data_IF_767969258400
#
_entry.id   IF_767969258400
#
_cell.length_a   1.000
_cell.length_b   1.000
_cell.length_c   1.000
_cell.angle_alpha   90.00
_cell.angle_beta   90.00
_cell.angle_gamma   90.00
#
_symmetry.space_group_name_H-M   'P 1'
#
loop_
_entity.id
_entity.type
_entity.pdbx_description
1 polymer ?
#
# COMPACT_ATOMS: atom_id res chain seq x y z
N UNK A 1 -27.52 4.94 10.77
CA UNK A 1 -26.80 5.42 9.70
C UNK A 1 -25.80 4.51 9.49
N UNK A 2 -25.65 3.71 8.29
CA UNK A 2 -24.74 3.15 7.70
C UNK A 2 -23.72 4.26 7.32
N UNK A 3 -22.22 3.72 7.95
CA UNK A 3 -21.45 5.36 7.42
C UNK A 3 -20.85 4.69 5.96
N UNK A 4 -20.86 5.85 5.25
CA UNK A 4 -20.62 5.71 4.00
C UNK A 4 -19.30 6.22 3.87
N UNK A 5 -18.41 5.33 2.98
CA UNK A 5 -17.39 5.90 2.82
C UNK A 5 -17.04 7.11 1.99
N UNK A 6 -16.25 7.58 2.26
CA UNK A 6 -15.78 9.36 2.09
C UNK A 6 -15.06 9.00 0.46
N UNK A 7 -14.38 7.67 0.26
CA UNK A 7 -13.52 7.62 -0.93
C UNK A 7 -13.03 6.73 -0.70
N UNK A 8 -12.05 6.39 -2.23
CA UNK A 8 -10.92 5.39 -2.17
C UNK A 8 -9.90 5.94 -1.75
N UNK A 9 -8.87 5.14 -0.88
CA UNK A 9 -7.30 5.41 -0.91
C UNK A 9 -6.41 4.20 -1.54
N UNK A 10 -5.50 4.91 -2.52
CA UNK A 10 -4.89 3.85 -3.53
C UNK A 10 -3.44 4.46 -3.09
N UNK A 11 -2.55 3.00 -3.40
CA UNK A 11 -1.32 2.81 -3.74
C UNK A 11 -0.84 2.78 -4.39
N UNK A 12 0.24 3.53 -5.01
CA UNK A 12 1.01 2.89 -6.70
C UNK A 12 2.23 3.06 -6.48
N UNK A 13 3.02 1.51 -7.03
CA UNK A 13 4.59 1.85 -7.20
C UNK A 13 5.18 2.25 -8.50
N UNK A 14 3.91 2.41 -9.59
CA UNK A 14 4.53 2.52 -10.62
C UNK A 14 4.40 4.20 -11.33
N UNK A 15 5.11 4.88 -11.78
CA UNK A 15 4.53 6.43 -12.19
C UNK A 15 4.02 6.41 -13.22
N UNK A 16 3.50 5.93 -13.90
CA UNK A 16 2.68 5.68 -15.35
C UNK A 16 1.44 5.38 -14.41
N UNK A 17 0.79 5.39 -13.43
CA UNK A 17 -0.40 4.73 -13.04
C UNK A 17 -0.90 6.14 -11.88
N UNK A 18 -0.04 7.31 -12.05
CA UNK A 18 -0.16 8.35 -11.51
C UNK A 18 -1.32 9.07 -11.56
N UNK A 19 -1.00 9.35 -13.47
CA UNK A 19 -2.70 9.97 -14.05
C UNK A 19 -3.59 9.30 -13.97
N UNK A 20 -3.83 8.08 -14.10
CA UNK A 20 -5.21 7.56 -13.47
C UNK A 20 -5.37 7.64 -12.78
N UNK A 21 -4.74 7.89 -11.37
CA UNK A 21 -5.17 7.90 -9.85
C UNK A 21 -5.80 9.42 -9.64
N UNK A 22 -5.11 10.04 -10.21
CA UNK A 22 -5.35 11.80 -10.11
C UNK A 22 -7.03 11.90 -10.77
N UNK A 23 -6.83 11.87 -11.79
CA UNK A 23 -8.03 11.53 -12.75
C UNK A 23 -9.35 11.18 -12.35
N UNK A 24 -9.36 9.42 -11.59
CA UNK A 24 -10.71 9.20 -11.36
C UNK A 24 -11.21 9.90 -9.90
N UNK A 25 -12.51 10.42 -10.19
CA UNK A 25 -13.16 11.15 -9.42
C UNK A 25 -13.11 10.83 -7.57
N UNK A 26 -13.58 9.72 -7.69
CA UNK A 26 -13.50 9.18 -6.43
C UNK A 26 -12.43 8.66 -5.69
N UNK A 27 -11.13 8.84 -5.99
CA UNK A 27 -10.42 8.93 -5.57
C UNK A 27 -9.95 9.98 -4.39
N UNK A 28 -9.30 9.62 -3.11
CA UNK A 28 -9.20 10.77 -2.14
C UNK A 28 -7.62 11.19 -1.41
N UNK A 29 -7.11 9.99 -1.68
CA UNK A 29 -5.61 9.64 -1.11
C UNK A 29 -4.93 9.06 -1.91
N UNK A 30 -3.82 9.03 -2.49
CA UNK A 30 -2.74 8.22 -3.31
C UNK A 30 -1.61 8.52 -2.27
N UNK A 31 -1.31 7.34 -1.69
CA UNK A 31 0.09 6.71 -1.69
C UNK A 31 1.03 6.27 -2.87
N UNK A 32 2.26 7.04 -2.74
CA UNK A 32 3.03 7.23 -3.56
C UNK A 32 4.18 6.19 -3.20
N UNK A 33 4.87 4.50 -3.60
CA UNK A 33 5.91 4.71 -3.53
C UNK A 33 6.85 4.68 -3.56
N UNK A 34 8.10 4.71 -2.68
CA UNK A 34 9.75 5.31 -2.98
C UNK A 34 10.40 4.36 -3.67
N UNK A 35 9.93 3.35 -4.30
CA UNK A 35 10.62 2.83 -4.53
C UNK A 35 10.29 2.79 -6.79
N UNK A 36 8.97 3.60 -6.73
CA UNK A 36 8.86 3.56 -7.94
C UNK A 36 9.21 5.37 -8.65
N UNK A 37 8.78 6.33 -6.93
CA UNK A 37 8.55 7.37 -7.18
C UNK A 37 9.93 7.68 -5.94
N UNK A 38 11.13 8.92 -7.00
CA UNK A 38 12.17 9.16 -6.58
C UNK A 38 11.84 10.99 -5.96
N UNK A 39 13.12 11.32 -5.68
CA UNK A 39 13.43 13.26 -5.04
C UNK A 39 13.01 13.73 -5.97
N UNK A 40 13.36 13.48 -7.57
CA UNK A 40 12.49 14.42 -8.68
C UNK A 40 11.78 14.28 -9.11
N UNK A 41 10.82 13.66 -8.52
CA UNK A 41 9.31 13.48 -8.96
C UNK A 41 8.49 14.32 -7.58
N UNK A 42 8.69 14.18 -6.38
CA UNK A 42 8.08 13.53 -5.37
C UNK A 42 7.35 15.33 -5.32
N UNK A 43 7.87 16.67 -5.33
CA UNK A 43 7.09 17.69 -5.53
C UNK A 43 5.96 18.29 -6.82
N UNK A 44 6.23 17.51 -8.05
CA UNK A 44 5.41 18.21 -8.97
C UNK A 44 4.56 16.84 -8.93
N UNK A 45 4.46 15.39 -8.23
CA UNK A 45 3.20 14.85 -8.24
C UNK A 45 2.64 15.25 -6.38
N UNK A 46 2.92 15.55 -5.68
CA UNK A 46 2.65 16.04 -5.12
C UNK A 46 1.37 17.06 -5.41
N UNK A 47 2.39 18.19 -5.94
CA UNK A 47 1.02 19.61 -6.35
C UNK A 47 0.13 18.37 -7.61
N UNK A 48 0.60 17.76 -8.10
CA UNK A 48 -0.49 17.37 -9.34
C UNK A 48 -1.48 16.68 -8.54
N UNK A 49 -1.39 16.23 -7.35
CA UNK A 49 -2.86 15.79 -6.71
C UNK A 49 -3.38 16.70 -5.58
N UNK A 50 -2.42 17.83 -5.28
CA UNK A 50 -3.44 18.80 -4.27
C UNK A 50 -4.05 19.48 -5.60
N UNK A 51 -3.89 20.14 -6.57
CA UNK A 51 -4.67 20.47 -7.94
C UNK A 51 -5.63 20.09 -7.59
N UNK A 52 -5.99 18.20 -7.99
CA UNK A 52 -7.15 17.50 -8.26
C UNK A 52 -8.00 17.33 -6.67
N UNK A 53 -7.72 18.05 -5.88
CA UNK A 53 -8.06 17.79 -4.24
C UNK A 53 -7.78 16.46 -4.08
N UNK A 54 -6.94 15.87 -3.82
CA UNK A 54 -6.58 14.50 -3.45
C UNK A 54 -5.08 14.68 -2.69
N UNK A 55 -5.32 14.08 -1.69
CA UNK A 55 -4.06 13.76 -0.67
C UNK A 55 -3.16 13.35 -0.98
N UNK A 56 -1.37 13.20 -0.73
CA UNK A 56 -0.55 12.73 -1.32
C UNK A 56 0.08 12.28 0.03
N UNK A 57 0.72 11.22 -0.55
CA UNK A 57 1.69 10.55 0.95
C UNK A 57 2.93 9.69 0.19
N UNK A 58 4.09 9.45 1.18
CA UNK A 58 4.80 8.49 0.63
C UNK A 58 5.05 7.72 1.44
N UNK A 59 5.21 6.09 0.97
CA UNK A 59 5.21 4.96 1.44
C UNK A 59 6.94 5.09 1.58
N UNK A 60 7.51 4.42 2.45
CA UNK A 60 9.05 4.34 2.75
C UNK A 60 9.14 2.62 2.11
N UNK A 61 10.62 1.90 1.77
CA UNK A 61 10.48 0.71 1.24
C UNK A 61 10.32 -0.55 2.64
N UNK A 62 9.55 -1.68 2.06
CA UNK A 62 9.35 -2.23 3.10
C UNK A 62 11.19 -2.99 4.16
N UNK A 63 12.13 -2.86 3.17
CA UNK A 63 13.42 -3.18 4.07
C UNK A 63 14.00 -1.72 3.90
N UNK A 64 14.14 -1.18 5.40
CA UNK A 64 15.19 -0.26 5.77
C UNK A 64 16.04 0.23 6.26
N UNK A 65 17.28 -0.68 5.29
CA UNK A 65 18.74 -0.41 5.93
C UNK A 65 19.65 0.39 5.09
N UNK A 66 21.05 0.18 5.14
CA UNK A 66 21.94 1.13 5.45
C UNK A 66 21.72 1.73 3.63
N UNK A 67 21.16 1.29 2.77
CA UNK A 67 21.13 1.74 1.72
C UNK A 67 19.91 2.53 1.26
N UNK A 68 18.50 2.50 2.26
CA UNK A 68 17.87 2.72 2.48
C UNK A 68 18.00 4.21 3.26
N UNK A 69 18.71 3.84 4.69
CA UNK A 69 18.85 4.87 5.39
C UNK A 69 19.82 5.91 4.44
N UNK A 70 20.66 5.95 3.90
CA UNK A 70 22.06 6.91 3.27
C UNK A 70 20.69 7.34 2.30
N UNK A 71 20.06 6.92 1.31
CA UNK A 71 19.46 7.45 0.43
C UNK A 71 18.32 8.08 1.05
N UNK A 72 17.99 8.43 1.82
CA UNK A 72 16.77 8.91 2.55
C UNK A 72 17.14 10.47 3.04
N UNK A 73 18.84 9.96 3.99
CA UNK A 73 19.82 10.87 4.76
C UNK A 73 19.93 12.14 3.35
N UNK A 74 20.50 11.44 2.39
CA UNK A 74 21.03 12.43 1.15
C UNK A 74 19.83 13.08 0.87
N UNK A 75 18.59 13.02 0.77
CA UNK A 75 17.64 13.48 0.23
C UNK A 75 16.61 13.67 1.20
N UNK A 76 16.94 14.31 2.52
CA UNK A 76 16.04 14.60 3.09
C UNK A 76 15.24 16.13 3.15
N UNK A 77 15.86 16.97 2.42
CA UNK A 77 15.47 18.26 2.56
C UNK A 77 14.74 18.18 1.44
N UNK A 78 14.71 17.38 -0.08
CA UNK A 78 13.96 17.24 -0.79
C UNK A 78 12.74 16.45 -0.25
N UNK A 79 12.71 15.58 0.97
CA UNK A 79 11.19 14.98 1.17
C UNK A 79 10.84 16.30 1.98
N UNK A 80 11.56 17.00 3.11
CA UNK A 80 10.95 18.04 3.82
C UNK A 80 10.03 19.06 2.57
N UNK A 81 10.61 19.31 1.41
CA UNK A 81 10.25 20.46 0.89
C UNK A 81 8.98 19.86 -0.22
N UNK A 82 8.93 18.35 -0.43
CA UNK A 82 7.93 17.84 -1.01
C UNK A 82 6.33 18.47 -1.24
N UNK A 83 6.32 18.98 0.56
CA UNK A 83 5.00 18.96 0.80
C UNK A 83 3.95 17.56 1.33
N UNK A 84 4.43 16.37 1.33
CA UNK A 84 3.14 15.28 1.48
C UNK A 84 2.63 15.52 3.27
N UNK A 85 1.25 15.67 2.66
CA UNK A 85 0.49 15.06 3.43
C UNK A 85 0.89 14.52 4.63
N UNK A 86 1.45 13.05 4.45
CA UNK A 86 1.37 12.03 5.41
C UNK A 86 2.85 11.07 5.19
N UNK A 87 3.72 9.93 5.72
CA UNK A 87 4.35 9.21 5.71
C UNK A 87 4.27 8.47 5.92
N UNK A 88 4.13 7.50 4.95
CA UNK A 88 4.02 5.87 5.39
C UNK A 88 4.93 5.04 5.70
N UNK A 89 5.08 4.24 6.98
CA UNK A 89 5.94 3.79 7.65
C UNK A 89 5.57 1.97 7.48
N UNK A 90 6.53 1.27 7.32
CA UNK A 90 6.74 -0.02 7.47
C UNK A 90 7.75 -1.19 8.53
N UNK A 91 8.42 -0.16 8.82
CA UNK A 91 9.51 -0.37 10.29
C UNK A 91 9.38 0.44 11.59
N UNK A 92 9.49 -0.28 12.56
CA UNK A 92 9.88 0.69 13.82
C UNK A 92 10.86 1.56 13.50
N UNK A 93 12.12 0.99 12.77
CA UNK A 93 13.19 1.58 12.25
C UNK A 93 13.31 3.15 11.66
N UNK A 94 11.68 3.25 10.43
CA UNK A 94 11.75 4.46 9.88
C UNK A 94 11.40 5.44 10.77
N UNK A 95 10.06 4.82 11.70
CA UNK A 95 9.53 5.99 12.88
C UNK A 95 10.80 6.83 13.06
N UNK A 96 11.68 5.91 13.37
CA UNK A 96 13.16 6.69 14.60
C UNK A 96 13.79 7.62 13.54
N UNK A 97 14.41 6.97 12.34
CA UNK A 97 14.78 8.15 11.09
C UNK A 97 14.04 9.11 10.90
N UNK A 98 12.85 8.83 10.90
CA UNK A 98 12.26 10.13 10.67
C UNK A 98 12.33 11.51 11.50
N UNK A 99 12.57 10.98 12.50
CA UNK A 99 12.01 12.12 13.63
C UNK A 99 13.62 12.31 14.13
N UNK A 100 14.59 11.58 14.22
CA UNK A 100 15.91 12.47 13.85
C UNK A 100 15.89 13.13 13.46
N UNK A 101 15.41 13.19 11.68
CA UNK A 101 16.11 14.23 11.00
C UNK A 101 15.27 15.06 10.70
N UNK A 102 14.07 15.14 11.63
CA UNK A 102 13.22 16.21 11.53
C UNK A 102 12.37 16.32 10.70
N UNK A 103 11.84 15.14 10.73
CA UNK A 103 10.12 14.93 9.84
C UNK A 103 9.31 14.45 10.68
N UNK A 104 9.68 14.33 12.37
CA UNK A 104 8.63 14.49 13.14
C UNK A 104 7.02 14.73 13.23
N UNK A 105 7.09 15.98 12.53
CA UNK A 105 5.93 17.24 12.26
C UNK A 105 5.01 16.39 11.31
N UNK A 106 5.64 15.82 10.08
CA UNK A 106 4.64 15.03 9.41
C UNK A 106 4.07 14.01 10.16
N UNK A 107 2.59 14.30 10.02
CA UNK A 107 2.05 12.97 10.00
C UNK A 107 2.37 11.56 9.78
N UNK A 108 2.69 10.62 10.66
CA UNK A 108 2.92 9.06 9.80
C UNK A 108 1.54 8.47 10.22
N UNK A 109 1.88 7.53 9.10
CA UNK A 109 0.59 6.24 8.66
C UNK A 109 1.29 4.55 9.05
N UNK A 110 0.86 3.71 9.84
CA UNK A 110 1.47 2.14 9.63
C UNK A 110 0.89 1.51 8.58
N UNK A 111 1.51 0.94 7.64
CA UNK A 111 1.43 -0.16 6.64
C UNK A 111 0.93 -1.06 7.55
N UNK A 112 0.49 -2.34 6.57
CA UNK A 112 -0.62 -3.53 7.30
C UNK A 112 1.07 -4.62 8.00
N UNK A 113 2.01 -4.36 7.10
CA UNK A 113 3.18 -5.54 7.75
C UNK A 113 3.67 -4.75 9.19
N UNK A 114 3.00 -3.74 9.95
CA UNK A 114 3.37 -3.43 11.25
C UNK A 114 2.56 -4.10 12.64
N UNK A 115 1.85 -5.16 11.69
CA UNK A 115 0.88 -5.99 12.40
C UNK A 115 0.57 -5.61 13.81
N UNK A 116 -0.28 -4.82 13.62
CA UNK A 116 -1.43 -4.31 14.72
C UNK A 116 -2.60 -5.47 14.70
N UNK A 117 -2.19 -6.25 15.63
CA UNK A 117 -2.62 -7.61 15.51
C UNK A 117 -3.81 -7.48 16.83
N UNK A 118 -3.56 -6.79 18.28
CA UNK A 118 -4.43 -6.17 18.78
C UNK A 118 -4.61 -4.80 19.64
N UNK A 119 -5.23 -4.85 20.67
CA UNK A 119 -5.33 -3.46 20.83
C UNK A 119 -3.77 -3.18 21.62
N UNK A 120 -3.22 -3.64 22.75
CA UNK A 120 -2.33 -3.49 23.19
C UNK A 120 -1.36 -3.11 21.70
N UNK A 121 -1.06 -3.46 20.85
CA UNK A 121 -0.31 -2.78 19.55
C UNK A 121 -0.57 -1.84 19.07
N UNK A 122 -1.99 -1.56 19.14
CA UNK A 122 -2.65 -0.45 18.74
C UNK A 122 -2.71 0.77 19.96
N UNK A 123 -2.79 0.40 20.71
CA UNK A 123 -2.08 1.41 21.97
C UNK A 123 -0.60 1.91 21.62
N UNK A 124 0.42 1.18 21.42
CA UNK A 124 1.91 1.25 21.32
C UNK A 124 1.94 2.20 19.76
N UNK A 125 1.45 1.74 19.20
CA UNK A 125 1.46 2.56 17.88
C UNK A 125 0.68 3.88 18.24
N UNK A 126 -0.03 4.23 18.98
CA UNK A 126 -0.35 5.37 18.91
C UNK A 126 0.58 6.30 20.01
N UNK A 127 0.68 5.59 21.16
CA UNK A 127 2.20 6.05 21.97
C UNK A 127 3.34 6.30 20.86
N UNK A 128 3.47 5.62 20.06
CA UNK A 128 4.86 6.21 18.72
C UNK A 128 4.22 7.36 18.04
N UNK A 129 3.13 7.80 18.01
CA UNK A 129 2.83 8.86 17.76
C UNK A 129 2.24 8.54 16.04
N UNK A 130 1.70 7.53 15.42
CA UNK A 130 0.82 6.57 14.31
C UNK A 130 -0.43 8.07 14.54
N UNK A 131 -0.42 8.37 13.71
CA UNK A 131 -1.65 8.98 13.45
C UNK A 131 -3.08 7.85 12.93
N UNK A 132 -2.54 7.12 11.86
CA UNK A 132 -3.36 6.31 11.23
C UNK A 132 -3.07 4.79 11.18
N UNK A 133 -3.14 3.90 11.44
CA UNK A 133 -3.10 2.54 11.01
C UNK A 133 -3.58 1.83 9.96
N UNK A 134 -3.12 0.95 9.04
CA UNK A 134 -3.68 -0.24 7.93
C UNK A 134 -3.38 -1.17 8.92
N UNK A 135 -5.02 -2.24 8.76
CA UNK A 135 -5.80 -3.54 9.44
C UNK A 135 -4.70 -4.60 9.21
N UNK A 136 -3.89 -5.40 9.30
CA UNK A 136 -3.39 -6.62 9.22
C UNK A 136 -3.98 -7.38 8.10
N UNK A 137 -2.94 -7.86 7.40
CA UNK A 137 -4.16 -9.08 6.28
C UNK A 137 -4.12 -10.46 6.57
N UNK A 138 -3.39 -10.17 7.26
CA UNK A 138 -3.71 -11.99 8.53
C UNK A 138 -4.82 -11.94 9.21
N UNK A 139 -5.72 -11.10 9.58
CA UNK A 139 -6.68 -11.01 10.42
C UNK A 139 -7.68 -11.43 9.54
N UNK A 140 -8.50 -12.24 10.15
CA UNK A 140 -10.04 -12.99 9.33
C UNK A 140 -10.79 -11.73 10.19
N UNK A 141 -12.38 -11.46 9.31
CA UNK A 141 -13.33 -10.18 9.49
C UNK A 141 -13.80 -10.43 10.85
N UNK A 142 -13.57 -11.44 11.49
CA UNK A 142 -14.14 -11.72 13.12
C UNK A 142 -13.08 -11.23 14.02
N UNK A 143 -11.93 -11.89 13.92
CA UNK A 143 -10.89 -10.55 14.41
C UNK A 143 -10.96 -9.30 14.08
N UNK A 144 -10.80 -8.81 13.04
CA UNK A 144 -10.84 -7.78 12.53
C UNK A 144 -11.75 -6.89 13.93
N UNK A 145 -13.12 -7.53 13.61
CA UNK A 145 -14.40 -7.17 14.67
C UNK A 145 -14.43 -6.76 15.77
N UNK A 146 -13.74 -7.70 16.34
CA UNK A 146 -12.56 -7.53 18.19
C UNK A 146 -11.59 -6.48 18.29
N UNK A 147 -10.58 -6.36 16.94
CA UNK A 147 -9.87 -5.37 17.20
C UNK A 147 -10.34 -3.76 16.93
N UNK A 148 -11.53 -4.06 16.24
CA UNK A 148 -12.22 -2.38 16.03
C UNK A 148 -11.67 -1.99 14.15
N UNK A 149 -12.12 -1.46 13.45
CA UNK A 149 -11.92 -0.65 12.29
C UNK A 149 -12.05 0.62 12.04
N UNK A 150 -12.70 0.77 12.68
CA UNK A 150 -12.88 2.33 12.92
C UNK A 150 -11.48 3.28 12.83
N UNK A 151 -11.92 4.41 12.27
CA UNK A 151 -10.24 5.17 11.63
C UNK A 151 -8.95 4.48 11.22
N UNK A 152 -9.27 2.77 11.22
CA UNK A 152 -7.89 2.32 10.49
C UNK A 152 -8.34 1.71 8.52
N UNK A 153 -7.28 1.68 7.80
CA UNK A 153 -7.73 1.80 6.46
C UNK A 153 -7.96 -0.34 6.43
N UNK A 154 -8.72 -0.46 5.51
CA UNK A 154 -9.08 -2.00 5.24
C UNK A 154 -8.29 -2.03 3.58
N UNK A 155 -7.19 -2.90 3.48
CA UNK A 155 -7.36 -3.61 2.48
C UNK A 155 -8.00 -4.08 1.48
N UNK A 156 -8.70 -3.92 0.22
CA UNK A 156 -9.66 -4.20 -0.38
C UNK A 156 -9.42 -5.07 -1.39
N UNK A 157 -7.92 -4.48 -2.28
CA UNK A 157 -7.58 -5.00 -3.70
C UNK A 157 -6.30 -4.54 -3.38
N UNK A 158 -5.89 -5.63 -4.55
CA UNK A 158 -4.03 -5.89 -4.20
C UNK A 158 -3.45 -6.88 -5.22
N UNK A 159 -2.14 -6.97 -5.82
CA UNK A 159 -1.27 -8.12 -5.23
C UNK A 159 -0.46 -8.23 -4.01
N UNK A 160 -0.61 -8.60 -3.47
CA UNK A 160 -0.04 -8.99 -1.68
C UNK A 160 1.60 -9.52 -1.96
N UNK A 161 1.89 -8.79 -1.08
CA UNK A 161 3.50 -9.40 -1.04
C UNK A 161 3.20 -10.87 -0.34
N UNK A 162 3.54 -11.89 -0.84
CA UNK A 162 4.26 -13.33 -0.43
C UNK A 162 5.43 -13.42 0.09
N UNK A 163 6.18 -12.67 -0.15
CA UNK A 163 7.75 -13.09 0.30
C UNK A 163 7.92 -11.61 0.06
N UNK A 164 9.12 -11.02 0.93
CA UNK A 164 9.78 -9.71 0.95
C UNK A 164 11.21 -10.12 1.60
N UNK A 165 12.14 -9.81 0.29
CA UNK A 165 13.60 -10.41 0.65
C UNK A 165 14.29 -9.59 0.27
N UNK A 166 15.60 -9.29 1.02
CA UNK A 166 17.01 -8.66 0.63
C UNK A 166 17.64 -9.27 -0.05
N UNK A 167 17.47 -10.72 -0.89
CA UNK A 167 19.05 -11.49 -1.61
C UNK A 167 17.73 -11.02 -3.16
N UNK A 168 19.14 -10.37 -3.69
CA UNK A 168 18.32 -10.33 -5.18
C UNK A 168 18.35 -11.21 -5.90
N UNK A 169 17.48 -11.89 -6.38
CA UNK A 169 17.03 -12.62 -7.31
C UNK A 169 18.11 -12.23 -8.84
N UNK A 170 17.64 -11.12 -9.28
CA UNK A 170 18.94 -10.97 -10.75
C UNK A 170 20.07 -11.16 -10.53
N UNK A 171 20.54 -10.21 -9.29
CA UNK A 171 21.88 -10.68 -9.00
C UNK A 171 22.57 -11.59 -8.43
N UNK A 172 21.94 -12.97 -8.29
CA UNK A 172 22.27 -14.15 -7.84
C UNK A 172 22.13 -14.92 -9.18
N UNK A 173 21.60 -14.81 -10.23
CA UNK A 173 21.16 -15.87 -10.98
C UNK A 173 21.79 -15.27 -12.56
N UNK A 174 21.80 -14.06 -12.58
CA UNK A 174 22.52 -13.02 -13.96
C UNK A 174 23.39 -12.19 -13.86
N UNK A 175 23.68 -11.69 -12.26
CA UNK A 175 24.48 -10.34 -12.15
C UNK A 175 23.52 -9.37 -11.63
N UNK A 176 24.18 -8.72 -11.33
CA UNK A 176 23.60 -7.21 -10.91
C UNK A 176 23.20 -6.06 -12.45
N UNK A 177 22.06 -5.84 -12.82
CA UNK A 177 22.17 -4.71 -13.61
C UNK A 177 22.09 -3.57 -13.21
N UNK A 178 21.23 -3.44 -12.01
CA UNK A 178 20.85 -2.02 -11.36
C UNK A 178 19.41 -1.80 -12.36
N UNK A 179 18.83 -2.63 -13.28
CA UNK A 179 17.71 -2.47 -13.97
C UNK A 179 16.37 -2.90 -13.13
N UNK A 180 15.00 -2.08 -12.62
CA UNK A 180 13.83 -2.61 -12.48
C UNK A 180 13.51 -3.44 -13.67
N UNK A 181 13.29 -4.90 -13.32
CA UNK A 181 12.68 -5.97 -13.89
C UNK A 181 10.85 -6.72 -12.89
N UNK A 182 10.18 -7.03 -13.81
CA UNK A 182 9.36 -8.29 -12.66
C UNK A 182 9.87 -9.72 -13.74
N UNK A 183 10.16 -10.71 -12.81
CA UNK A 183 10.46 -11.88 -13.23
C UNK A 183 9.40 -12.50 -13.10
N UNK A 184 9.50 -13.47 -13.82
CA UNK A 184 8.28 -14.79 -13.16
C UNK A 184 9.20 -16.10 -12.29
N UNK A 185 8.91 -16.54 -11.30
CA UNK A 185 9.22 -17.56 -10.61
C UNK A 185 7.84 -18.60 -10.46
N UNK A 186 8.25 -19.92 -10.51
CA UNK A 186 7.11 -21.15 -10.40
C UNK A 186 7.69 -21.88 -9.44
N UNK A 187 6.32 -22.07 -9.07
CA UNK A 187 6.07 -22.39 -7.59
C UNK A 187 6.34 -24.26 -7.78
N UNK A 188 5.46 -24.62 -6.48
CA UNK A 188 5.85 -26.19 -6.69
C UNK A 188 4.78 -26.99 -7.62
N UNK A 189 3.64 -26.28 -7.58
CA UNK A 189 2.63 -26.51 -8.13
C UNK A 189 2.23 -25.81 -9.40
N UNK A 190 3.17 -25.18 -10.56
CA UNK A 190 3.65 -24.68 -11.68
C UNK A 190 3.02 -23.08 -11.97
N UNK A 191 2.69 -22.40 -10.51
CA UNK A 191 2.00 -21.13 -10.95
C UNK A 191 2.64 -20.20 -10.83
N UNK A 192 2.56 -19.66 -12.18
CA UNK A 192 3.59 -18.12 -11.84
C UNK A 192 3.43 -17.28 -10.99
N UNK A 193 4.35 -17.28 -9.81
CA UNK A 193 4.57 -16.31 -9.11
C UNK A 193 5.38 -14.69 -9.53
N UNK A 194 4.77 -13.73 -9.70
CA UNK A 194 5.22 -12.28 -10.13
C UNK A 194 6.33 -12.17 -9.12
N UNK A 195 8.09 -11.59 -9.50
CA UNK A 195 9.10 -10.85 -8.71
C UNK A 195 9.11 -9.86 -9.48
N UNK A 196 9.46 -8.71 -8.68
CA UNK A 196 9.24 -7.13 -8.46
C UNK A 196 10.93 -6.87 -7.93
N UNK A 197 11.82 -6.49 -8.37
CA UNK A 197 12.95 -6.24 -8.03
C UNK A 197 13.31 -4.83 -8.25
N UNK A 198 13.33 -4.22 -6.53
CA UNK A 198 13.17 -2.92 -6.01
C UNK A 198 14.77 -2.57 -6.04
N UNK A 199 15.53 -1.56 -7.52
CA UNK A 199 16.87 -1.85 -7.20
C UNK A 199 17.43 -0.36 -6.90
N UNK A 200 16.20 0.38 -6.35
CA UNK A 200 16.80 1.83 -5.65
C UNK A 200 17.42 1.70 -4.21
N UNK A 201 16.30 0.58 -3.72
CA UNK A 201 16.65 0.00 -2.16
C UNK A 201 17.58 -1.69 -2.00
N UNK A 202 17.53 -2.34 -3.08
CA UNK A 202 17.99 -3.91 -3.29
C UNK A 202 17.77 -4.59 -2.80
N UNK A 203 16.07 -4.73 -2.81
CA UNK A 203 15.70 -5.99 -2.37
C UNK A 203 14.06 -5.97 -3.49
N UNK A 204 13.80 -7.16 -3.58
CA UNK A 204 12.81 -7.95 -4.42
C UNK A 204 11.34 -8.11 -3.81
N UNK A 205 10.29 -8.22 -4.04
CA UNK A 205 9.28 -8.69 -3.62
C UNK A 205 8.68 -9.60 -4.71
N UNK A 206 8.44 -10.54 -3.93
CA UNK A 206 7.16 -12.03 -4.49
C UNK A 206 6.14 -11.51 -4.38
N UNK A 207 4.94 -11.52 -5.01
CA UNK A 207 3.63 -11.55 -4.81
C UNK A 207 3.29 -12.47 -5.37
N UNK A 208 2.06 -12.89 -4.71
CA UNK A 208 0.89 -13.95 -4.89
C UNK A 208 0.31 -13.77 -6.76
N UNK A 209 0.37 -14.81 -6.80
CA UNK A 209 -0.58 -15.42 -8.09
C UNK A 209 -1.35 -14.12 -8.86
N UNK A 210 -2.06 -13.85 -7.92
CA UNK A 210 -3.62 -13.62 -8.11
C UNK A 210 -3.94 -12.49 -7.12
N UNK A 211 -4.72 -11.46 -7.41
CA UNK A 211 -4.71 -10.03 -6.35
C UNK A 211 -5.44 -10.76 -5.32
N UNK A 212 -5.71 -10.04 -3.85
CA UNK A 212 -6.57 -9.62 -3.23
C UNK A 212 -7.97 -9.06 -3.88
N UNK A 213 -9.06 -9.95 -3.30
CA UNK A 213 -10.12 -8.78 -4.23
C UNK A 213 -11.26 -8.73 -2.85
N UNK A 214 -11.65 -8.20 -2.70
CA UNK A 214 -13.06 -8.13 -1.12
C UNK A 214 -14.23 -8.02 -2.27
N UNK A 215 -14.20 -7.44 -3.50
CA UNK A 215 -15.39 -7.09 -3.94
C UNK A 215 -16.57 -8.42 -3.54
N UNK A 216 -17.55 -7.81 -3.59
CA UNK A 216 -19.03 -9.05 -3.29
C UNK A 216 -18.70 -8.96 -1.40
N UNK A 217 -18.07 -8.56 -0.87
CA UNK A 217 -17.89 -8.82 0.74
C UNK A 217 -18.46 -7.52 1.04
N UNK A 218 -19.21 -6.76 0.46
CA UNK A 218 -19.81 -5.61 1.07
C UNK A 218 -20.76 -5.26 2.48
N UNK A 219 -21.58 -6.19 2.62
CA UNK A 219 -22.51 -6.16 3.82
C UNK A 219 -21.09 -6.59 4.95
N UNK A 220 -20.43 -7.21 4.71
CA UNK A 220 -19.03 -7.84 5.55
C UNK A 220 -18.12 -6.34 6.13
N UNK A 221 -17.79 -5.88 5.28
CA UNK A 221 -17.28 -4.78 5.29
C UNK A 221 -17.53 -3.32 5.81
N UNK A 222 -19.00 -3.20 5.61
CA UNK A 222 -19.67 -2.07 6.10
C UNK A 222 -20.30 -2.17 7.73
N UNK A 223 -20.11 -3.70 7.49
CA UNK A 223 -19.97 -4.00 9.55
C UNK A 223 -19.06 -3.66 9.88
N UNK A 224 -17.76 -3.74 9.50
CA UNK A 224 -16.75 -3.76 10.02
C UNK A 224 -16.42 -1.80 10.27
N UNK A 225 -16.90 -1.30 9.43
CA UNK A 225 -16.94 0.30 9.25
C UNK A 225 -15.58 0.58 9.50
N UNK A 226 -14.70 0.35 8.56
CA UNK A 226 -13.47 0.43 8.61
C UNK A 226 -13.08 2.12 8.12
N UNK A 227 -12.31 3.07 8.38
CA UNK A 227 -12.33 4.35 8.13
C UNK A 227 -12.06 4.95 7.06
N UNK A 228 -10.46 3.95 6.02
CA UNK A 228 -10.87 3.94 4.64
C UNK A 228 -10.72 2.36 3.65
N UNK A 229 -10.96 2.54 2.80
CA UNK A 229 -11.15 1.23 1.78
C UNK A 229 -9.59 1.49 1.10
N UNK A 230 -8.29 0.58 1.07
CA UNK A 230 -7.26 0.79 0.06
C UNK A 230 -7.17 -0.10 -0.67
N UNK A 231 -6.65 0.40 -1.68
CA UNK A 231 -6.53 -0.48 -3.33
C UNK A 231 -5.31 0.21 -3.40
N UNK A 232 -4.19 -1.26 -3.87
CA UNK A 232 -2.84 -1.32 -3.88
C UNK A 232 -2.72 -1.83 -5.22
N UNK A 233 -1.68 -0.99 -6.33
CA UNK A 233 -1.72 -0.99 -7.88
C UNK A 233 0.20 -1.33 -7.54
N UNK A 234 0.23 -2.67 -8.06
CA UNK A 234 1.81 -2.91 -8.23
C UNK A 234 2.48 -3.53 -9.35
N UNK A 235 1.38 -4.22 -10.14
CA UNK A 235 1.91 -4.80 -11.05
C UNK A 235 0.76 -4.94 -12.59
N UNK A 236 -0.68 -3.86 -12.06
CA UNK A 236 -1.59 -3.28 -13.27
C UNK A 236 -0.89 -2.93 -14.55
N UNK A 237 -1.67 -2.37 -15.28
CA UNK A 237 -1.53 -1.56 -16.21
C UNK A 237 -2.64 -0.17 -15.97
N UNK A 238 -2.29 1.05 -16.45
CA UNK A 238 -3.18 1.75 -15.83
C UNK A 238 -4.99 1.26 -16.70
N UNK A 239 -5.40 0.74 -17.39
CA UNK A 239 -6.06 0.03 -17.95
C UNK A 239 -7.12 -0.78 -16.99
N UNK A 240 -5.79 -1.26 -16.21
CA UNK A 240 -6.36 -2.67 -15.15
C UNK A 240 -6.79 -2.00 -13.93
N UNK A 241 -5.98 -0.77 -13.61
CA UNK A 241 -6.47 0.22 -12.72
C UNK A 241 -7.45 0.58 -12.75
N UNK A 242 -7.63 1.22 -13.87
CA UNK A 242 -8.86 2.04 -14.25
C UNK A 242 -9.95 1.05 -13.78
N UNK A 243 -10.32 0.21 -14.38
CA UNK A 243 -11.22 -0.68 -14.27
C UNK A 243 -11.59 -1.47 -12.81
N UNK A 244 -10.77 -1.67 -12.03
CA UNK A 244 -10.71 -1.89 -10.45
C UNK A 244 -11.23 -0.67 -9.20
N UNK A 245 -10.89 0.53 -9.75
CA UNK A 245 -11.45 1.42 -9.33
C UNK A 245 -13.04 1.80 -9.47
N UNK A 246 -13.12 2.03 -11.01
CA UNK A 246 -14.49 2.23 -11.14
C UNK A 246 -15.00 1.10 -10.62
N UNK A 247 -14.70 -0.54 -10.60
CA UNK A 247 -15.44 -1.37 -9.93
C UNK A 247 -15.64 -1.38 -8.52
N UNK A 248 -14.93 -0.79 -7.58
CA UNK A 248 -14.63 -0.73 -6.38
C UNK A 248 -15.30 0.67 -5.41
N UNK A 249 -15.92 1.69 -6.57
CA UNK A 249 -16.12 2.66 -6.75
C UNK A 249 -17.68 2.60 -6.27
N UNK A 250 -18.15 2.19 -8.01
CA UNK A 250 -19.55 1.61 -8.36
C UNK A 250 -20.32 0.34 -6.81
N UNK A 251 -19.84 -0.30 -6.51
CA UNK A 251 -20.05 -1.19 -5.13
C UNK A 251 -20.19 -0.49 -4.14
N UNK A 252 -18.59 0.38 -3.23
CA UNK A 252 -19.05 0.41 -1.71
C UNK A 252 -20.00 2.15 -2.20
N UNK A 253 -19.38 2.90 -2.99
CA UNK A 253 -19.87 4.11 -2.86
C UNK A 253 -20.81 5.02 -3.51
N UNK A 254 -21.24 4.17 -4.31
CA UNK A 254 -22.30 4.54 -5.66
C UNK A 254 -23.33 3.24 -5.09
N UNK A 255 -23.38 2.04 -4.76
CA UNK A 255 -24.27 1.09 -4.19
C UNK A 255 -24.91 0.39 -5.67
N UNK A 256 -23.70 0.44 -6.23
CA UNK A 256 -23.94 -0.80 -7.88
C UNK A 256 -23.70 -2.01 -7.60
N UNK A 257 -24.09 -3.03 -8.24
CA UNK A 257 -23.75 -4.27 -8.85
C UNK A 257 -22.64 -4.36 -9.70
N UNK A 258 -21.38 -4.78 -8.77
CA UNK A 258 -20.17 -4.93 -10.19
C UNK A 258 -20.05 -6.26 -9.76
N UNK A 259 -18.93 -6.29 -10.77
CA UNK A 259 -18.56 -7.71 -11.17
C UNK A 259 -16.44 -7.48 -10.85
N UNK A 260 -16.08 -8.23 -10.41
CA UNK A 260 -15.12 -8.39 -10.01
C UNK A 260 -13.89 -8.24 -11.54
N UNK A 261 -13.10 -7.44 -11.46
CA UNK A 261 -12.48 -7.09 -13.38
C UNK A 261 -11.71 -8.57 -13.49
N UNK A 262 -10.97 -9.28 -12.91
CA UNK A 262 -10.06 -10.72 -12.57
C UNK A 262 -11.27 -11.91 -12.66
N UNK A 263 -10.67 -12.50 -13.30
CA UNK A 263 -11.19 -14.16 -13.48
C UNK A 263 -11.06 -14.57 -11.94
N UNK A 264 -9.22 -14.45 -12.05
CA UNK A 264 -8.48 -14.72 -10.66
C UNK A 264 -8.37 -14.42 -9.90
N UNK A 265 -9.18 -14.57 -8.41
CA UNK A 265 -8.25 -13.48 -7.38
C UNK A 265 -8.78 -14.20 -6.18
N UNK A 266 -7.82 -13.64 -5.05
CA UNK A 266 -8.09 -14.37 -3.76
C UNK A 266 -8.87 -13.66 -2.97
N UNK A 267 -8.94 -14.42 -1.81
CA UNK A 267 -10.07 -13.36 -0.78
C UNK A 267 -9.14 -13.29 0.88
N UNK A 268 -7.83 -13.80 0.30
CA UNK A 268 -6.52 -14.11 1.62
C UNK A 268 -7.19 -13.93 2.72
N UNK A 269 -6.78 -13.80 3.88
CA UNK A 269 -6.97 -14.81 5.21
C UNK A 269 -8.45 -14.05 5.40
N UNK A 270 -9.03 -13.21 5.03
CA UNK A 270 -10.25 -12.22 5.29
C UNK A 270 -11.09 -13.34 5.80
N UNK A 271 -11.59 -14.23 5.59
CA UNK A 271 -12.20 -15.38 5.86
C UNK A 271 -12.10 -16.43 6.35
N UNK A 272 -11.20 -17.15 6.66
CA UNK A 272 -10.63 -17.77 7.30
C UNK A 272 -9.57 -17.34 8.41
N UNK A 273 -8.45 -16.74 8.26
CA UNK A 273 -7.18 -16.12 8.85
C UNK A 273 -6.03 -17.00 8.77
N UNK A 274 -5.46 -17.06 9.48
CA UNK A 274 -3.98 -17.76 9.77
C UNK A 274 -4.04 -18.53 10.41
N UNK A 275 -4.41 -20.15 9.51
CA UNK A 275 -4.61 -21.33 10.38
C UNK A 275 -2.81 -22.11 10.69
#
# INVERSE_FOLDING_TARGET
>A
MEAGFCGLHISIEEPCLLPTAIAHPDVTRIYLDSCGFGPETWKAAVQACHDNAKQCSLMLPHIFRTEAETYFRKHIDALKEAGFDELVVKSLDEITFLRENGLGDIPLVSDANLYVLNHLAREQMEDLGISRMTLPLELNSRELETLGCEEMELYVYGYLPAMVSAQCIVRTTKGCTKQPEVLKMKDRTGKDLPVKNHCRFCYNTIYNPSPLSLLGQEKLIRRLAPGALRLAFTLETPEQMKAVLDAFADQFLHGEETRDPFKDFTRGHFKRGVE
#
